data_IF_852664173502
#
_entry.id   IF_852664173502
#
_cell.length_a   1.000
_cell.length_b   1.000
_cell.length_c   1.000
_cell.angle_alpha   90.00
_cell.angle_beta   90.00
_cell.angle_gamma   90.00
#
_symmetry.space_group_name_H-M   'P 1'
#
loop_
_entity.id
_entity.type
_entity.pdbx_description
1 polymer ?
#
# COMPACT_ATOMS: atom_id res chain seq x y z
N UNK A 1 15.20 -10.95 2.03
CA UNK A 1 15.51 -11.34 0.83
C UNK A 1 15.89 -9.63 -0.11
N UNK A 2 16.82 -9.13 -0.20
CA UNK A 2 16.90 -8.35 -1.16
C UNK A 2 16.81 -8.30 -2.07
N UNK A 3 15.43 -7.86 -2.82
CA UNK A 3 14.97 -7.03 -4.15
C UNK A 3 16.18 -6.25 -5.15
N UNK A 4 16.93 -5.09 -4.54
CA UNK A 4 17.51 -4.24 -5.17
C UNK A 4 18.71 -4.43 -4.14
N UNK A 5 19.69 -3.23 -4.70
CA UNK A 5 21.00 -2.77 -3.78
C UNK A 5 20.51 -1.88 -2.59
N UNK A 6 19.58 -1.61 -2.64
CA UNK A 6 18.90 -0.03 -1.56
C UNK A 6 17.41 -1.16 -1.78
N UNK A 7 16.54 -2.02 -2.05
CA UNK A 7 15.16 -2.31 -1.77
C UNK A 7 15.05 -3.67 -1.00
N UNK A 8 14.35 -4.02 -0.10
CA UNK A 8 13.80 -5.62 0.40
C UNK A 8 13.01 -5.83 -0.08
N UNK A 9 12.39 -6.69 -0.48
CA UNK A 9 11.33 -7.96 -0.58
C UNK A 9 11.08 -8.63 1.17
N UNK A 10 9.95 -8.33 1.63
CA UNK A 10 9.89 -9.08 2.66
C UNK A 10 8.38 -9.53 2.82
N UNK A 11 8.40 -10.99 3.12
CA UNK A 11 7.67 -12.18 2.63
C UNK A 11 6.74 -12.75 4.66
N UNK A 12 5.14 -12.67 4.45
CA UNK A 12 4.59 -13.01 5.22
C UNK A 12 5.39 -14.28 5.92
N UNK A 13 5.61 -14.31 7.14
CA UNK A 13 5.84 -15.32 8.17
C UNK A 13 4.59 -16.76 7.51
N UNK A 14 3.45 -16.00 7.65
CA UNK A 14 2.49 -17.05 7.83
C UNK A 14 1.50 -16.75 6.77
N UNK A 15 0.91 -17.93 5.50
CA UNK A 15 0.64 -17.66 4.13
C UNK A 15 -0.62 -17.19 4.59
N UNK A 16 -0.53 -16.17 3.26
CA UNK A 16 -1.87 -15.17 2.49
C UNK A 16 -2.41 -14.18 3.90
N UNK A 17 -0.99 -13.96 4.62
CA UNK A 17 -0.78 -12.64 5.51
C UNK A 17 -0.34 -11.51 5.72
N UNK A 18 -0.62 -10.86 4.07
CA UNK A 18 0.20 -9.88 3.11
C UNK A 18 -0.19 -8.71 4.05
N UNK A 19 -1.31 -8.43 4.59
CA UNK A 19 -2.24 -7.33 4.84
C UNK A 19 -1.55 -6.91 6.26
N UNK A 20 -1.19 -7.78 7.26
CA UNK A 20 -0.90 -8.04 8.68
C UNK A 20 0.89 -7.61 8.43
N UNK A 21 1.53 -8.77 7.71
CA UNK A 21 3.17 -7.93 7.63
C UNK A 21 3.56 -7.08 6.95
N UNK A 22 2.22 -5.88 5.74
CA UNK A 22 2.55 -4.70 5.39
C UNK A 22 2.47 -4.14 6.69
N UNK A 23 1.41 -4.37 7.44
CA UNK A 23 0.98 -2.97 8.69
C UNK A 23 2.29 -3.30 9.56
N UNK A 24 1.80 -4.47 9.81
CA UNK A 24 3.52 -4.77 10.99
C UNK A 24 4.75 -3.68 10.51
N UNK A 25 5.18 -4.11 9.28
CA UNK A 25 6.50 -3.42 8.94
C UNK A 25 6.26 -2.11 8.58
N UNK A 26 4.71 -1.51 8.19
CA UNK A 26 4.87 0.01 8.21
C UNK A 26 4.65 0.75 9.60
N UNK A 27 4.83 0.25 10.67
CA UNK A 27 4.71 0.29 11.93
C UNK A 27 5.57 0.17 12.53
N UNK A 28 7.27 -0.75 12.11
CA UNK A 28 7.86 -0.73 12.53
C UNK A 28 9.35 0.12 11.91
N UNK A 29 8.83 0.71 10.23
CA UNK A 29 9.58 2.14 9.22
C UNK A 29 10.17 2.70 10.71
N UNK A 30 9.39 3.21 11.42
CA UNK A 30 10.21 4.50 12.30
C UNK A 30 11.32 3.88 13.37
N UNK A 31 11.31 2.80 13.80
CA UNK A 31 12.52 2.13 14.67
C UNK A 31 13.88 1.39 13.64
N UNK A 32 13.22 1.03 12.65
CA UNK A 32 14.39 0.58 11.45
C UNK A 32 15.22 1.84 10.79
N UNK A 33 14.53 3.11 10.85
CA UNK A 33 15.29 3.82 10.55
C UNK A 33 16.23 4.58 11.77
N UNK A 34 15.85 4.59 13.00
CA UNK A 34 16.48 4.83 13.85
C UNK A 34 17.70 4.21 14.10
N UNK A 35 17.54 3.12 13.94
CA UNK A 35 18.42 1.94 14.18
C UNK A 35 19.56 1.80 13.07
N UNK A 36 18.87 2.78 11.91
CA UNK A 36 20.65 2.87 10.34
C UNK A 36 21.02 3.82 10.92
N UNK A 37 20.59 4.86 11.86
CA UNK A 37 21.43 6.41 11.86
C UNK A 37 22.66 5.75 12.26
N UNK A 38 23.50 4.87 13.43
CA UNK A 38 23.98 4.36 13.96
C UNK A 38 25.22 4.91 13.13
N UNK A 39 25.72 4.49 11.74
CA UNK A 39 26.60 4.06 11.00
C UNK A 39 27.09 5.31 10.36
N UNK A 40 28.37 4.92 9.84
CA UNK A 40 28.48 5.89 8.60
C UNK A 40 27.86 5.96 7.41
N UNK A 41 27.69 5.53 7.27
CA UNK A 41 26.42 4.86 5.72
C UNK A 41 24.53 4.82 6.24
N UNK A 42 23.47 5.77 6.07
CA UNK A 42 22.32 5.87 6.94
C UNK A 42 21.32 5.05 5.94
N UNK A 43 21.96 3.40 6.18
CA UNK A 43 20.78 2.47 5.29
C UNK A 43 20.23 0.91 6.32
N UNK A 44 19.02 0.86 5.94
CA UNK A 44 18.51 -0.18 6.78
C UNK A 44 19.44 -1.01 6.02
N UNK A 45 19.74 -2.24 6.89
CA UNK A 45 20.93 -3.60 6.23
C UNK A 45 19.83 -4.88 6.56
N UNK A 46 20.24 -5.78 6.44
CA UNK A 46 19.92 -7.10 6.79
C UNK A 46 20.05 -6.98 8.02
N UNK A 47 21.21 -6.62 8.77
CA UNK A 47 21.53 -6.29 9.83
C UNK A 47 20.55 -5.84 10.97
N UNK A 48 20.28 -4.37 10.25
CA UNK A 48 19.24 -3.49 10.77
C UNK A 48 18.31 -4.21 11.02
N UNK A 49 17.82 -5.37 9.92
CA UNK A 49 16.75 -6.27 10.52
C UNK A 49 16.57 -7.33 11.30
N UNK A 50 17.60 -7.76 11.82
CA UNK A 50 18.22 -9.21 12.72
C UNK A 50 18.27 -8.46 14.20
N UNK A 51 18.52 -7.23 14.18
CA UNK A 51 18.93 -7.02 15.85
C UNK A 51 17.25 -6.32 15.68
N UNK A 52 16.28 -6.27 15.43
CA UNK A 52 14.79 -5.96 15.61
C UNK A 52 13.76 -7.40 16.34
N UNK A 53 13.40 -7.41 17.69
CA UNK A 53 12.60 -8.12 17.70
C UNK A 53 11.34 -7.97 17.96
N UNK A 54 10.60 -8.25 17.26
CA UNK A 54 9.17 -8.88 17.10
C UNK A 54 8.20 -9.40 18.13
N UNK A 55 7.05 -9.47 18.77
CA UNK A 55 6.40 -9.83 19.53
C UNK A 55 5.52 -10.36 18.25
N UNK A 56 5.36 -12.04 17.98
CA UNK A 56 4.68 -12.24 16.96
C UNK A 56 3.16 -13.24 17.67
N UNK A 57 2.06 -12.62 17.27
CA UNK A 57 0.76 -13.32 17.95
C UNK A 57 1.02 -14.83 17.34
N UNK A 58 -0.06 -15.41 17.94
CA UNK A 58 -0.49 -16.96 17.33
C UNK A 58 -0.67 -16.72 15.98
N UNK A 59 -0.44 -17.82 15.46
CA UNK A 59 -1.12 -18.08 13.78
C UNK A 59 -2.53 -17.16 13.52
N UNK A 60 -3.95 -18.00 14.10
CA UNK A 60 -5.07 -17.79 14.17
C UNK A 60 -5.63 -16.10 14.23
N UNK A 61 -4.32 -15.51 15.28
CA UNK A 61 -5.39 -14.37 15.72
C UNK A 61 -4.95 -13.53 14.31
N UNK A 62 -3.44 -13.75 13.53
CA UNK A 62 -2.89 -13.21 12.39
C UNK A 62 -3.67 -13.06 11.14
N UNK A 63 -4.20 -14.87 11.43
CA UNK A 63 -5.23 -15.13 9.54
C UNK A 63 -6.80 -14.54 10.22
N UNK A 64 -7.18 -14.32 11.24
CA UNK A 64 -8.32 -13.73 12.08
C UNK A 64 -8.56 -11.76 11.43
N UNK A 65 -7.43 -11.45 11.46
CA UNK A 65 -6.74 -10.20 11.41
C UNK A 65 -6.78 -9.75 10.11
N UNK A 66 -6.03 -10.75 9.18
CA UNK A 66 -5.91 -10.56 7.90
C UNK A 66 -7.48 -10.98 7.07
N UNK A 67 -8.59 -11.41 7.71
CA UNK A 67 -9.77 -12.02 7.04
C UNK A 67 -10.42 -10.76 7.12
N UNK A 68 -10.57 -10.09 8.40
CA UNK A 68 -11.44 -8.41 8.54
C UNK A 68 -11.08 -7.22 8.30
N UNK A 69 -9.47 -7.73 7.94
CA UNK A 69 -8.71 -6.29 7.23
C UNK A 69 -9.03 -6.10 5.68
N UNK A 70 -8.49 -7.22 5.01
CA UNK A 70 -8.88 -7.42 3.73
C UNK A 70 -10.05 -6.62 2.74
N UNK A 71 -11.32 -6.61 3.31
CA UNK A 71 -12.34 -5.99 2.62
C UNK A 71 -12.01 -4.01 2.85
N UNK A 72 -11.43 -3.61 3.88
CA UNK A 72 -10.90 -2.72 3.66
C UNK A 72 -10.05 -2.43 2.60
N UNK A 73 -8.87 -3.03 2.52
CA UNK A 73 -8.19 -2.70 1.48
C UNK A 73 -8.27 -2.96 -0.06
N UNK A 74 -8.99 -3.63 -0.11
CA UNK A 74 -10.17 -4.06 -1.26
C UNK A 74 -11.10 -2.92 -1.85
N UNK A 75 -11.67 -2.08 -0.62
CA UNK A 75 -12.50 -1.03 -1.48
C UNK A 75 -11.17 0.60 -1.24
N UNK A 76 -10.22 0.07 -0.67
CA UNK A 76 -9.20 1.31 -1.11
C UNK A 76 -8.42 1.32 -2.84
N UNK A 77 -8.37 -0.28 -3.20
CA UNK A 77 -7.89 -0.43 -4.50
C UNK A 77 -9.39 0.11 -5.50
N UNK A 78 -10.40 -0.43 -5.04
CA UNK A 78 -11.30 -0.25 -5.73
C UNK A 78 -12.00 0.82 -6.15
N UNK A 79 -12.00 2.43 -5.18
CA UNK A 79 -12.29 3.66 -4.95
C UNK A 79 -11.04 4.18 -5.83
N UNK A 80 -9.70 3.71 -5.20
CA UNK A 80 -8.75 4.24 -6.44
C UNK A 80 -8.57 4.40 -7.86
N UNK A 81 -8.91 2.83 -8.51
CA UNK A 81 -9.17 2.79 -9.79
C UNK A 81 -10.39 3.71 -10.00
N UNK A 82 -11.49 3.91 -9.52
CA UNK A 82 -12.56 4.47 -9.77
C UNK A 82 -12.39 5.91 -10.13
N UNK A 83 -11.86 6.55 -8.99
CA UNK A 83 -11.13 7.74 -8.99
C UNK A 83 -10.57 8.25 -10.01
N UNK A 84 -9.80 7.37 -10.60
CA UNK A 84 -8.57 7.67 -11.73
C UNK A 84 -9.80 7.21 -12.80
N UNK A 85 -10.55 6.70 -13.35
CA UNK A 85 -11.50 6.66 -13.84
C UNK A 85 -12.49 8.14 -14.31
N UNK A 86 -12.92 8.38 -13.27
CA UNK A 86 -13.47 9.39 -13.14
C UNK A 86 -12.52 10.65 -13.59
N UNK A 87 -11.31 10.98 -13.19
CA UNK A 87 -10.69 11.90 -13.83
C UNK A 87 -9.85 11.76 -14.97
N UNK A 88 -10.10 10.71 -15.72
CA UNK A 88 -9.61 11.07 -17.06
C UNK A 88 -10.75 10.72 -17.77
N UNK A 89 -12.15 10.46 -17.55
CA UNK A 89 -13.14 10.71 -18.31
C UNK A 89 -13.53 12.10 -18.04
N UNK A 90 -13.06 13.03 -16.45
CA UNK A 90 -13.56 14.46 -17.54
C UNK A 90 -12.39 14.97 -17.69
N UNK A 91 -11.22 14.65 -17.47
CA UNK A 91 -10.15 15.61 -18.30
C UNK A 91 -10.41 15.03 -19.95
N UNK A 92 -11.10 13.97 -20.13
CA UNK A 92 -11.06 13.71 -22.22
C UNK A 92 -12.12 14.29 -22.63
N UNK A 93 -13.42 14.48 -21.72
CA UNK A 93 -14.83 15.34 -21.84
C UNK A 93 -14.62 16.17 -22.21
N UNK A 94 -14.17 17.51 -20.52
CA UNK A 94 -14.13 18.82 -20.63
C UNK A 94 -14.34 19.45 -21.63
N UNK A 95 -12.87 19.48 -22.06
CA UNK A 95 -12.28 20.01 -23.90
C UNK A 95 -13.07 19.95 -24.66
N UNK A 96 -13.51 18.83 -24.87
CA UNK A 96 -14.89 18.11 -25.99
C UNK A 96 -15.83 18.89 -25.82
N UNK A 97 -16.26 18.83 -24.61
CA UNK A 97 -17.64 19.51 -24.35
C UNK A 97 -17.07 20.84 -24.70
N UNK A 98 -16.00 21.81 -24.20
CA UNK A 98 -16.22 22.92 -24.13
C UNK A 98 -15.91 23.41 -26.02
N UNK A 99 -15.24 22.81 -26.68
CA UNK A 99 -14.87 22.97 -28.04
C UNK A 99 -16.35 23.02 -28.64
N UNK A 100 -17.22 22.06 -28.43
CA UNK A 100 -18.45 21.70 -28.52
C UNK A 100 -18.60 20.84 -29.86
N UNK A 101 -17.69 19.73 -29.54
CA UNK A 101 -17.73 18.22 -30.64
C UNK A 101 -18.60 17.32 -29.71
N UNK A 102 -18.26 17.58 -28.26
CA UNK A 102 -19.86 16.87 -27.90
C UNK A 102 -20.43 17.79 -27.17
N UNK A 103 -22.10 17.03 -27.55
CA UNK A 103 -23.61 17.84 -26.96
C UNK A 103 -24.42 16.91 -26.37
N UNK A 104 -24.83 17.62 -24.85
CA UNK A 104 -25.36 17.07 -23.94
C UNK A 104 -26.77 17.33 -24.86
N UNK A 105 -27.50 15.84 -24.99
CA UNK A 105 -29.25 15.61 -25.12
C UNK A 105 -29.33 16.57 -23.97
N UNK A 106 -30.52 17.49 -23.88
CA UNK A 106 -30.80 18.04 -22.75
C UNK A 106 -32.38 17.38 -22.67
N UNK A 107 -32.07 15.95 -21.95
CA UNK A 107 -33.61 15.19 -21.42
C UNK A 107 -34.14 15.93 -19.66
N UNK A 108 -35.00 17.01 -19.99
CA UNK A 108 -35.53 17.10 -18.69
C UNK A 108 -35.95 15.99 -18.18
N UNK A 109 -35.88 15.78 -16.81
CA UNK A 109 -36.90 15.36 -16.12
C UNK A 109 -38.29 15.63 -16.08
#
# INVERSE_FOLDING_TARGET
MAYSQSNYGIKPKFEGCYFFTYLLINHSVDELNTAAYGSVFDTITTNTFKGMEILIPPEINIQSFENKIRPYFLKILINTNQIRTIENLRDTLLPKLMSGEVRLANKRL
#
